data_IF_780160501076
#
_entry.id   IF_780160501076
#
_cell.length_a   1.000
_cell.length_b   1.000
_cell.length_c   1.000
_cell.angle_alpha   90.00
_cell.angle_beta   90.00
_cell.angle_gamma   90.00
#
_symmetry.space_group_name_H-M   'P 1'
#
loop_
_entity.id
_entity.type
_entity.pdbx_description
1 polymer ?
#
# COMPACT_ATOMS: atom_id res chain seq x y z
N UNK A 1 9.88 -4.22 5.61
CA UNK A 1 9.61 -5.93 5.40
C UNK A 1 8.06 -5.90 5.32
N UNK A 2 7.61 -6.75 4.23
CA UNK A 2 6.07 -6.48 4.40
C UNK A 2 5.72 -7.98 4.75
N UNK A 3 4.78 -7.92 5.57
CA UNK A 3 4.54 -9.19 6.00
C UNK A 3 3.97 -10.28 5.04
N UNK A 4 3.52 -10.07 4.51
CA UNK A 4 2.64 -10.79 3.15
C UNK A 4 3.45 -11.32 2.13
N UNK A 5 4.21 -10.72 1.96
CA UNK A 5 5.41 -11.07 0.78
C UNK A 5 7.08 -12.00 1.43
N UNK A 6 7.08 -13.37 1.14
CA UNK A 6 7.78 -14.34 1.70
C UNK A 6 9.49 -13.80 0.92
N UNK A 7 9.77 -14.45 1.85
CA UNK A 7 11.34 -14.08 1.58
C UNK A 7 12.23 -15.64 1.54
N UNK A 8 13.13 -15.85 0.93
CA UNK A 8 12.94 -14.88 -0.56
C UNK A 8 11.75 -15.01 -1.54
N UNK A 9 11.63 -14.01 -2.35
CA UNK A 9 11.11 -13.59 -3.35
C UNK A 9 11.27 -14.36 -4.72
N UNK A 10 10.55 -14.98 -4.97
CA UNK A 10 10.28 -15.69 -6.30
C UNK A 10 9.93 -15.04 -7.19
N UNK A 11 10.14 -14.94 -8.87
CA UNK A 11 9.77 -14.46 -10.19
C UNK A 11 8.34 -15.14 -9.68
N UNK A 12 8.55 -16.80 -9.82
CA UNK A 12 6.83 -17.16 -9.71
C UNK A 12 5.86 -16.64 -8.92
N UNK A 13 6.41 -15.98 -7.80
CA UNK A 13 5.50 -15.57 -6.21
C UNK A 13 4.99 -14.31 -7.06
N UNK A 14 5.92 -13.73 -7.77
CA UNK A 14 5.52 -12.69 -8.14
C UNK A 14 4.11 -12.57 -9.38
N UNK A 15 4.42 -13.89 -10.30
CA UNK A 15 3.68 -14.22 -11.43
C UNK A 15 2.28 -14.61 -10.66
N UNK A 16 2.12 -15.37 -9.52
CA UNK A 16 0.96 -15.56 -9.04
C UNK A 16 0.05 -14.78 -8.08
N UNK A 17 1.29 -13.76 -7.91
CA UNK A 17 0.25 -12.41 -6.91
C UNK A 17 -0.20 -11.09 -8.32
N UNK A 18 0.63 -11.20 -9.22
CA UNK A 18 -0.42 -10.50 -10.18
C UNK A 18 -1.49 -11.42 -11.18
N UNK A 19 -2.08 -12.42 -11.02
CA UNK A 19 -2.66 -13.44 -11.50
C UNK A 19 -3.73 -13.31 -10.38
N UNK A 20 -3.45 -13.55 -9.15
CA UNK A 20 -4.53 -13.46 -7.88
C UNK A 20 -5.60 -12.42 -8.05
N UNK A 21 -4.56 -10.77 -8.58
CA UNK A 21 -5.16 -9.22 -8.91
C UNK A 21 -6.20 -9.55 -10.02
N UNK A 22 -5.75 -10.20 -11.18
CA UNK A 22 -6.65 -10.25 -11.89
C UNK A 22 -7.80 -10.99 -11.73
N UNK A 23 -8.05 -12.10 -10.74
CA UNK A 23 -9.42 -13.24 -10.67
C UNK A 23 -10.42 -12.41 -10.00
N UNK A 24 -10.58 -10.95 -10.24
CA UNK A 24 -11.28 -10.27 -9.48
C UNK A 24 -11.57 -10.45 -7.70
N UNK A 25 -10.54 -10.55 -7.21
CA UNK A 25 -10.55 -9.58 -6.25
C UNK A 25 -11.13 -8.78 -5.55
N UNK A 26 -11.62 -8.09 -4.85
CA UNK A 26 -11.99 -6.51 -4.62
C UNK A 26 -10.89 -5.65 -3.81
N UNK A 27 -10.20 -5.35 -5.31
CA UNK A 27 -8.83 -5.04 -4.97
C UNK A 27 -8.06 -3.90 -6.23
N UNK A 28 -7.23 -3.17 -6.03
CA UNK A 28 -7.01 -2.23 -6.98
C UNK A 28 -5.21 -2.32 -6.96
N UNK A 29 -4.23 -2.87 -7.44
CA UNK A 29 -2.84 -2.38 -7.63
C UNK A 29 -2.19 -1.87 -8.50
N UNK A 30 -1.24 -0.83 -8.33
CA UNK A 30 -0.64 0.10 -8.96
C UNK A 30 1.09 -0.16 -9.19
N UNK A 31 1.55 -0.50 -9.97
CA UNK A 31 3.11 -0.26 -10.38
C UNK A 31 3.23 1.04 -9.52
N UNK A 32 4.75 0.97 -9.24
CA UNK A 32 5.19 2.71 -8.57
C UNK A 32 6.57 2.52 -9.89
N UNK A 33 6.34 3.35 -11.22
CA UNK A 33 7.36 3.11 -12.43
C UNK A 33 8.50 4.47 -11.95
N UNK A 34 9.92 4.14 -11.79
CA UNK A 34 10.67 5.11 -12.04
C UNK A 34 11.52 5.21 -13.35
N UNK A 35 10.71 5.97 -14.45
CA UNK A 35 11.85 6.07 -15.54
C UNK A 35 11.73 4.85 -16.62
N UNK A 36 11.14 4.22 -16.47
CA UNK A 36 10.80 2.33 -16.74
C UNK A 36 11.20 1.13 -16.28
N UNK A 37 11.56 1.96 -15.00
CA UNK A 37 11.89 0.89 -13.83
C UNK A 37 10.86 0.78 -12.65
N UNK A 38 9.99 -0.57 -12.52
CA UNK A 38 9.25 -0.89 -11.60
C UNK A 38 10.41 -1.07 -10.58
N UNK A 39 9.95 0.37 -9.57
CA UNK A 39 10.39 -0.45 -7.93
C UNK A 39 9.66 -0.31 -7.24
N UNK A 40 8.32 -0.72 -7.19
CA UNK A 40 7.34 -1.03 -6.12
C UNK A 40 6.20 -0.99 -6.59
N UNK A 41 5.49 -1.60 -5.42
CA UNK A 41 3.52 -1.53 -5.91
C UNK A 41 2.85 -0.71 -4.44
N UNK A 42 1.72 -0.16 -5.02
CA UNK A 42 1.03 0.35 -3.83
C UNK A 42 -0.74 -0.18 -4.58
N UNK A 43 -0.97 -0.54 -3.42
CA UNK A 43 -2.82 -0.86 -3.84
C UNK A 43 -3.66 -1.16 -2.30
N UNK A 44 -4.68 -0.90 -2.61
CA UNK A 44 -5.70 -1.61 -1.53
C UNK A 44 -6.75 -2.81 -1.78
N UNK A 45 -7.52 -3.21 -1.27
CA UNK A 45 -8.35 -4.36 -0.98
C UNK A 45 -9.32 -3.76 -0.08
N UNK A 46 -10.55 -3.72 -0.59
CA UNK A 46 -11.68 -3.28 0.13
C UNK A 46 -12.00 -5.09 1.26
N UNK A 47 -12.48 -4.27 2.20
CA UNK A 47 -12.22 -5.19 3.49
C UNK A 47 -14.00 -5.37 4.01
N UNK A 48 -15.25 -4.22 3.77
CA UNK A 48 -16.06 -3.91 4.00
C UNK A 48 -16.51 -2.92 2.90
N UNK A 49 -17.87 -2.69 2.77
CA UNK A 49 -18.51 -1.82 2.08
C UNK A 49 -18.03 -0.27 2.12
N UNK A 50 -17.37 -0.25 3.03
CA UNK A 50 -17.26 1.19 3.49
C UNK A 50 -15.96 1.63 3.73
N UNK A 51 -15.07 0.68 3.58
CA UNK A 51 -14.03 0.14 3.87
C UNK A 51 -12.83 -0.47 3.47
N UNK A 52 -11.45 0.16 2.91
CA UNK A 52 -10.22 -0.72 2.44
C UNK A 52 -9.05 -0.44 3.61
N UNK A 53 -8.27 -1.94 3.01
CA UNK A 53 -7.11 -1.84 3.59
C UNK A 53 -6.11 -1.70 2.64
N UNK A 54 -4.88 -0.66 2.94
CA UNK A 54 -3.84 -0.50 1.89
C UNK A 54 -2.48 -0.72 2.11
N UNK A 55 -1.61 -1.45 1.43
CA UNK A 55 -0.49 -1.74 1.49
C UNK A 55 0.33 -1.13 0.00
N UNK A 56 1.96 -1.19 1.02
CA UNK A 56 2.79 -0.54 -0.69
C UNK A 56 4.12 -1.52 -0.06
N UNK A 57 4.60 -1.62 -0.91
CA UNK A 57 6.29 -1.83 -0.87
C UNK A 57 7.41 -0.99 -2.15
N UNK A 58 8.48 -0.77 -1.57
CA UNK A 58 9.54 -0.24 -2.59
C UNK A 58 10.52 -1.27 -2.62
N UNK A 59 11.46 -1.77 -3.71
CA UNK A 59 12.67 -2.34 -4.05
C UNK A 59 13.38 -1.28 -3.00
N UNK A 60 14.14 -2.15 -1.94
CA UNK A 60 15.58 -2.20 -1.16
C UNK A 60 16.68 -1.10 -1.81
N UNK A 61 17.01 -0.81 -3.12
CA UNK A 61 17.84 -0.11 -3.38
C UNK A 61 17.30 1.42 -3.82
N UNK A 62 15.84 1.56 -3.69
CA UNK A 62 15.50 2.84 -3.93
C UNK A 62 14.66 3.40 -2.54
N UNK A 63 14.91 2.97 -1.10
CA UNK A 63 14.50 3.66 0.25
C UNK A 63 15.20 4.77 0.70
N UNK A 64 14.33 5.58 1.51
CA UNK A 64 14.91 6.54 1.74
C UNK A 64 15.10 8.24 0.79
N UNK A 65 14.05 7.95 -0.36
CA UNK A 65 14.15 8.86 -1.29
C UNK A 65 12.64 9.07 -1.24
N UNK A 66 11.89 9.33 -0.11
CA UNK A 66 10.52 9.36 -0.04
C UNK A 66 9.38 8.84 -1.61
N UNK A 67 9.79 7.78 -2.15
CA UNK A 67 8.88 7.25 -3.03
C UNK A 67 7.88 6.72 -2.36
N UNK A 68 7.49 5.68 -1.31
CA UNK A 68 6.61 4.86 -0.65
C UNK A 68 5.69 6.01 -0.46
N UNK A 69 5.75 7.24 0.31
CA UNK A 69 5.30 8.20 0.80
C UNK A 69 4.39 9.03 -0.49
N UNK A 70 4.64 9.48 -1.39
CA UNK A 70 4.63 9.98 -2.60
C UNK A 70 3.35 8.58 -3.33
N UNK A 71 3.98 7.44 -3.72
CA UNK A 71 2.85 6.23 -4.04
C UNK A 71 1.96 6.27 -3.13
N UNK A 72 2.12 6.45 -1.86
CA UNK A 72 0.72 5.78 -0.80
C UNK A 72 0.16 7.28 -0.98
N UNK A 73 0.14 8.16 -0.81
CA UNK A 73 -0.34 9.91 -1.61
C UNK A 73 -1.36 9.52 -2.38
N UNK A 74 -0.49 9.29 -3.89
CA UNK A 74 -1.72 9.13 -4.74
C UNK A 74 -2.69 8.08 -4.85
N UNK A 75 -2.37 6.94 -4.28
CA UNK A 75 -3.10 5.69 -3.85
C UNK A 75 -3.80 6.11 -3.12
N UNK A 76 -3.97 7.05 -2.20
CA UNK A 76 -5.46 7.55 -1.21
C UNK A 76 -5.99 8.43 -1.78
N UNK A 77 -5.38 9.14 -2.63
CA UNK A 77 -6.58 10.19 -3.09
C UNK A 77 -7.08 9.42 -4.25
N UNK A 78 -6.92 8.67 -5.12
CA UNK A 78 -7.10 7.64 -5.95
C UNK A 78 -8.50 7.35 -5.56
N UNK A 79 -8.29 6.14 -4.54
CA UNK A 79 -8.57 5.53 -3.76
C UNK A 79 -10.37 6.50 -3.61
N UNK A 80 -10.59 7.29 -2.67
CA UNK A 80 -10.97 8.55 -2.32
C UNK A 80 -12.09 9.09 -3.16
N UNK A 81 -11.11 9.23 -4.68
CA UNK A 81 -11.95 9.80 -5.80
C UNK A 81 -12.67 8.64 -6.54
N UNK A 82 -12.42 7.59 -6.45
CA UNK A 82 -12.90 6.15 -7.25
C UNK A 82 -13.87 5.36 -6.41
N UNK A 83 -14.02 5.56 -5.31
CA UNK A 83 -14.21 4.72 -4.20
C UNK A 83 -15.33 5.30 -3.26
N UNK A 84 -16.72 4.55 -2.55
CA UNK A 84 -17.12 5.51 -1.81
C UNK A 84 -16.73 4.71 0.05
N UNK A 85 -15.09 4.66 -0.01
CA UNK A 85 -14.88 4.33 1.13
C UNK A 85 -15.16 5.47 2.42
N UNK A 86 -15.44 5.05 3.23
CA UNK A 86 -15.05 6.32 4.36
C UNK A 86 -14.02 6.51 4.94
N UNK A 87 -12.88 5.62 5.17
CA UNK A 87 -11.96 5.67 5.45
C UNK A 87 -10.79 4.42 5.04
N UNK A 88 -9.58 4.51 4.94
CA UNK A 88 -8.75 3.72 4.84
C UNK A 88 -7.82 3.10 6.11
N UNK A 89 -7.63 1.74 5.68
CA UNK A 89 -6.60 1.08 6.97
C UNK A 89 -5.23 0.87 6.66
N UNK A 90 -4.50 0.73 7.21
CA UNK A 90 -3.19 0.24 6.77
C UNK A 90 -2.64 -0.30 8.26
N UNK A 91 -1.33 -1.44 7.79
CA UNK A 91 -0.62 -1.71 9.30
C UNK A 91 0.42 -1.83 8.75
N UNK A 92 1.61 -1.76 10.07
CA UNK A 92 3.07 -1.74 9.71
C UNK A 92 3.37 -2.97 10.88
N UNK A 93 4.59 -3.81 11.11
CA UNK A 93 5.28 -4.32 11.87
C UNK A 93 6.21 -3.55 12.45
N UNK A 94 5.92 -3.90 13.98
CA UNK A 94 6.32 -3.33 15.14
C UNK A 94 8.20 -2.78 14.61
N UNK A 95 8.14 -3.81 14.12
CA UNK A 95 9.93 -3.80 14.41
C UNK A 95 10.45 -2.70 12.52
N UNK A 96 9.13 -2.23 11.69
CA UNK A 96 9.39 -1.67 10.72
C UNK A 96 9.19 0.00 10.85
N UNK A 97 10.39 0.90 11.52
CA UNK A 97 9.75 2.13 11.39
C UNK A 97 9.63 2.58 10.57
N UNK A 98 10.45 2.52 9.16
CA UNK A 98 10.33 3.41 7.82
C UNK A 98 8.99 3.36 7.33
N UNK A 99 7.82 1.73 7.75
CA UNK A 99 6.36 2.53 7.32
C UNK A 99 5.87 3.09 8.27
N UNK A 100 6.57 3.15 10.04
CA UNK A 100 5.83 4.24 10.69
C UNK A 100 5.75 5.54 10.24
N UNK A 101 7.10 6.34 10.01
CA UNK A 101 7.70 7.21 9.25
C UNK A 101 6.41 7.45 8.03
N UNK A 102 6.26 6.63 7.31
CA UNK A 102 5.73 7.15 5.79
C UNK A 102 4.16 6.98 6.48
N UNK A 103 3.25 6.31 7.21
CA UNK A 103 2.25 6.54 7.73
C UNK A 103 2.03 7.30 8.39
N UNK A 104 2.68 7.87 9.35
CA UNK A 104 2.84 9.62 9.93
C UNK A 104 2.55 10.54 8.76
N UNK A 105 3.24 10.54 7.69
CA UNK A 105 3.90 11.85 6.63
C UNK A 105 2.18 11.45 6.09
N UNK A 106 1.50 10.52 5.86
CA UNK A 106 0.33 10.80 5.74
C UNK A 106 -0.88 10.84 6.26
N UNK A 107 -0.75 11.11 7.55
CA UNK A 107 -1.79 12.04 8.27
C UNK A 107 -3.08 10.54 8.96
N UNK A 108 -2.42 9.60 9.00
CA UNK A 108 -3.27 8.20 9.49
C UNK A 108 -2.85 8.50 11.27
N UNK A 109 -4.17 8.36 11.68
CA UNK A 109 -4.29 8.25 13.41
C UNK A 109 -4.23 6.55 13.38
N UNK A 110 -3.50 6.42 15.01
CA UNK A 110 -3.37 5.14 15.57
C UNK A 110 -5.16 4.64 15.85
N UNK A 111 -5.28 3.00 15.54
CA UNK A 111 -6.77 2.55 15.52
C UNK A 111 -6.37 1.05 16.78
N UNK A 112 -5.03 1.24 16.72
CA UNK A 112 -4.57 -0.68 17.55
C UNK A 112 -3.92 -1.03 16.84
N UNK A 113 -3.99 -2.09 17.62
CA UNK A 113 -2.39 -3.19 17.32
C UNK A 113 -3.43 -4.76 17.05
N UNK A 114 -3.15 -5.39 16.14
CA UNK A 114 -3.31 -6.85 15.91
C UNK A 114 -2.30 -7.85 16.00
N UNK A 115 -2.23 -9.21 15.73
CA UNK A 115 -1.59 -9.92 15.52
C UNK A 115 -1.79 -10.87 14.64
N UNK A 116 -0.19 -10.46 13.49
CA UNK A 116 -0.80 -10.76 11.97
C UNK A 116 0.36 -12.00 11.91
N UNK A 117 -0.07 -12.78 11.23
CA UNK A 117 0.98 -13.93 9.95
C UNK A 117 1.76 -12.82 9.77
N UNK A 118 3.48 -13.19 9.62
CA UNK A 118 4.59 -12.90 9.12
C UNK A 118 4.89 -13.75 8.11
N UNK A 119 4.89 -13.91 7.17
CA UNK A 119 5.01 -14.91 6.59
C UNK A 119 6.84 -15.16 6.36
N UNK A 120 7.60 -13.44 6.79
CA UNK A 120 9.15 -13.43 6.28
C UNK A 120 9.78 -14.29 8.02
N UNK A 121 9.15 -14.48 8.78
CA UNK A 121 9.16 -15.16 9.93
C UNK A 121 8.79 -16.37 10.53
N UNK A 122 7.94 -17.13 9.51
CA UNK A 122 6.68 -17.89 9.74
C UNK A 122 6.28 -18.22 11.09
N UNK A 123 5.90 -17.16 11.77
CA UNK A 123 4.76 -16.90 12.88
C UNK A 123 4.29 -15.76 13.19
N UNK A 124 3.24 -15.11 14.17
CA UNK A 124 2.61 -14.60 14.22
C UNK A 124 3.49 -13.21 14.95
N UNK A 125 3.55 -12.06 14.00
CA UNK A 125 3.81 -10.88 14.69
C UNK A 125 3.11 -9.51 15.36
N UNK A 126 3.09 -8.77 16.06
CA UNK A 126 2.54 -7.42 16.33
C UNK A 126 2.63 -6.70 15.25
N UNK A 127 1.28 -6.27 14.91
CA UNK A 127 1.31 -5.22 13.79
C UNK A 127 0.46 -3.93 14.41
N UNK A 128 1.04 -3.04 14.14
CA UNK A 128 -0.01 -1.33 14.95
C UNK A 128 -0.63 -1.02 13.57
N UNK A 129 -1.96 -0.89 13.85
CA UNK A 129 -3.11 -0.39 12.72
C UNK A 129 -3.23 0.93 12.92
N UNK A 130 -3.84 1.80 11.66
CA UNK A 130 -4.01 3.03 11.88
C UNK A 130 -5.27 3.09 10.71
N UNK A 131 -6.05 4.23 10.66
CA UNK A 131 -7.03 4.88 10.07
C UNK A 131 -6.51 5.93 9.65
N UNK A 132 -6.80 6.26 8.27
CA UNK A 132 -7.07 7.32 7.96
C UNK A 132 -8.52 7.56 7.25
N UNK A 133 -9.73 8.81 8.04
CA UNK A 133 -11.19 9.02 7.14
C UNK A 133 -10.99 9.39 6.14
N UNK A 134 -11.90 10.03 5.04
CA UNK A 134 -11.82 10.61 3.73
C UNK A 134 -11.62 11.94 4.27
N UNK A 135 -12.64 12.43 5.00
CA UNK A 135 -12.45 14.01 6.10
C UNK A 135 -10.85 14.45 5.79
N UNK A 136 -10.54 13.91 6.27
CA UNK A 136 -8.88 13.79 6.99
C UNK A 136 -8.20 13.89 5.83
N UNK A 137 -7.95 12.84 5.42
CA UNK A 137 -7.27 12.83 3.70
C UNK A 137 -7.44 13.74 2.58
N UNK A 138 -9.06 14.44 2.82
CA UNK A 138 -8.77 15.65 1.32
C UNK A 138 -8.31 16.94 2.11
N UNK A 139 -8.18 17.11 3.85
CA UNK A 139 -8.00 18.02 4.09
C UNK A 139 -6.40 18.27 4.44
N UNK A 140 -5.57 16.90 4.48
CA UNK A 140 -4.30 16.80 4.42
C UNK A 140 -3.36 16.24 3.93
N UNK A 141 -4.07 15.78 2.44
CA UNK A 141 -3.60 15.72 1.36
C UNK A 141 -3.63 16.27 0.19
N UNK A 142 -4.14 17.56 0.26
CA UNK A 142 -4.17 18.11 -1.13
C UNK A 142 -3.87 17.98 -2.08
N UNK A 143 -4.15 17.96 -2.71
CA UNK A 143 -3.05 17.46 -4.30
C UNK A 143 -1.98 18.86 -4.66
N UNK A 144 -0.92 19.17 -3.97
CA UNK A 144 0.06 19.53 -4.69
C UNK A 144 -0.09 19.48 -6.18
N UNK A 145 0.35 20.45 -7.08
CA UNK A 145 0.47 20.46 -8.64
C UNK A 145 1.64 19.48 -8.81
N UNK A 146 1.54 18.40 -9.90
CA UNK A 146 2.66 17.06 -9.99
C UNK A 146 1.91 15.68 -8.98
N UNK A 147 1.04 15.04 -8.64
CA UNK A 147 1.17 13.96 -8.18
C UNK A 147 1.14 12.90 -8.96
N UNK A 148 2.04 11.87 -8.78
CA UNK A 148 2.38 11.03 -10.04
C UNK A 148 1.54 10.16 -10.47
N UNK A 149 1.38 10.15 -11.80
CA UNK A 149 0.76 8.65 -12.59
C UNK A 149 0.41 7.48 -11.99
N UNK A 150 -0.86 7.02 -11.44
CA UNK A 150 -0.96 5.73 -11.59
C UNK A 150 -1.01 5.15 -12.39
N UNK A 151 -0.30 3.74 -13.03
CA UNK A 151 -0.87 2.74 -13.91
C UNK A 151 -1.36 1.57 -13.04
N UNK A 152 -2.61 1.03 -13.28
CA UNK A 152 -2.36 -0.47 -13.25
C UNK A 152 -2.03 -1.48 -13.12
N UNK A 153 -1.29 -2.35 -12.30
CA UNK A 153 -0.62 -3.32 -12.46
C UNK A 153 -0.81 -4.69 -13.32
N UNK A 154 -2.23 -4.32 -13.80
CA UNK A 154 -2.50 -5.98 -14.49
C UNK A 154 -3.48 -5.52 -15.81
N UNK A 155 -2.93 -4.53 -16.68
CA UNK A 155 -3.06 -4.30 -17.93
C UNK A 155 -1.62 -4.47 -18.37
N UNK A 156 -1.60 -5.58 -18.89
CA UNK A 156 -0.06 -6.01 -19.84
C UNK A 156 0.36 -5.57 -20.95
N UNK A 157 1.34 -4.71 -21.15
CA UNK A 157 2.09 -4.40 -22.04
C UNK A 157 1.79 -5.02 -23.09
N UNK A 158 0.59 -4.93 -24.10
CA UNK A 158 0.44 -5.61 -25.28
C UNK A 158 1.38 -5.10 -26.30
#
# INVERSE_FOLDING_TARGET
MTGTIPHPYSEQMAVDWIESLQEGEEGVAFAVDLGGDLIGCVGYRATEKDHAEMGYWIGKPYWGRGYATEAARALILHAFEKEVFDYLTVGHFKENPASARVIAKLGFESSGEMLRDCAARNNKARCLTYRLTRERALAFLRPDFGAPSLIPAGRGLG
#
